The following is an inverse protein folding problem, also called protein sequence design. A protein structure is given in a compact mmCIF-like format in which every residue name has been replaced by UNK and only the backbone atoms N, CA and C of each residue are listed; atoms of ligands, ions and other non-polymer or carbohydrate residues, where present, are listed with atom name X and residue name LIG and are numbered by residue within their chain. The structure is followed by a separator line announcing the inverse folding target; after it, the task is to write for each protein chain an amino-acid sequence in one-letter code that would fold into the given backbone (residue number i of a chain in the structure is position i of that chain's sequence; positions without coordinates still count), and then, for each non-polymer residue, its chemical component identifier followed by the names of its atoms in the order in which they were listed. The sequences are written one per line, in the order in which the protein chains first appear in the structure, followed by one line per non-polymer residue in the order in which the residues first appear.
data_IF_017976778673
#
_entry.id   IF_017976778673
#
_cell.length_a   1.000
_cell.length_b   1.000
_cell.length_c   1.000
_cell.angle_alpha   90.00
_cell.angle_beta   90.00
_cell.angle_gamma   90.00
#
_symmetry.space_group_name_H-M   'P 1'
#
loop_
_entity.id
_entity.type
_entity.pdbx_description
1 polymer ?
#
# COMPACT_ATOMS: atom_id res chain seq x y z
N UNK A 1 6.88 21.98 0.36
CA UNK A 1 6.89 20.76 -0.57
C UNK A 1 6.40 19.63 0.00
N UNK A 2 5.80 19.15 -1.41
CA UNK A 2 4.95 17.89 -1.16
C UNK A 2 5.97 16.70 -0.09
N UNK A 3 5.55 16.28 0.86
CA UNK A 3 6.09 15.40 1.92
C UNK A 3 6.04 13.82 0.95
N UNK A 4 7.12 12.99 0.83
CA UNK A 4 7.50 12.24 -0.10
C UNK A 4 6.63 11.19 1.04
N UNK A 5 6.68 10.00 0.02
CA UNK A 5 5.38 8.97 0.68
C UNK A 5 6.04 8.36 1.48
N UNK A 6 7.40 8.11 1.82
CA UNK A 6 7.80 7.28 2.65
C UNK A 6 7.76 8.14 4.30
N UNK A 7 8.35 9.81 3.91
CA UNK A 7 7.83 10.40 5.07
C UNK A 7 6.57 10.65 5.25
N UNK A 8 5.59 10.31 4.42
CA UNK A 8 4.11 10.50 5.21
C UNK A 8 4.04 9.05 5.83
N UNK A 9 4.21 8.01 5.53
CA UNK A 9 4.21 6.95 6.53
C UNK A 9 5.17 6.77 7.67
N UNK A 10 6.35 7.44 7.53
CA UNK A 10 6.95 7.25 8.85
C UNK A 10 6.30 8.26 10.02
N UNK A 11 5.95 9.72 9.19
CA UNK A 11 5.51 10.80 10.08
C UNK A 11 4.18 10.50 11.25
N UNK A 12 3.16 9.17 10.08
CA UNK A 12 2.36 9.21 10.52
C UNK A 12 2.51 7.52 11.21
N UNK A 13 3.68 7.36 11.91
CA UNK A 13 3.82 5.56 12.45
C UNK A 13 3.85 4.57 11.18
N UNK A 14 3.42 4.26 10.12
CA UNK A 14 2.87 3.72 9.06
C UNK A 14 3.94 2.78 8.79
N UNK A 15 5.23 3.25 8.84
CA UNK A 15 6.13 2.35 8.18
C UNK A 15 6.46 1.31 9.05
N UNK A 16 6.61 -0.21 9.44
CA UNK A 16 7.01 -0.90 10.03
C UNK A 16 8.00 -1.60 9.73
N UNK A 17 8.77 -1.85 7.98
CA UNK A 17 9.83 -2.16 7.65
C UNK A 17 10.08 -1.64 5.67
N UNK A 18 10.61 -1.88 5.36
CA UNK A 18 11.52 -1.60 4.08
C UNK A 18 12.34 -2.22 3.88
N UNK A 19 12.35 -2.42 2.04
CA UNK A 19 13.68 -2.67 1.33
C UNK A 19 14.45 -1.95 1.40
N UNK A 20 15.58 -2.51 1.57
CA UNK A 20 16.92 -0.90 1.08
C UNK A 20 16.86 -0.56 -0.57
N UNK A 21 16.80 0.37 -0.47
CA UNK A 21 17.26 1.20 -1.61
C UNK A 21 15.65 1.91 -2.39
N UNK A 22 14.63 1.41 -1.34
CA UNK A 22 13.32 2.29 -2.08
C UNK A 22 13.51 2.99 -2.03
N UNK A 23 13.97 3.96 -1.25
CA UNK A 23 13.69 5.74 -1.44
C UNK A 23 14.54 6.40 -2.49
N UNK A 24 15.74 5.83 -2.98
CA UNK A 24 16.49 5.89 -3.97
C UNK A 24 15.35 5.42 -5.69
N UNK A 25 14.42 4.39 -5.10
CA UNK A 25 13.62 3.80 -6.55
C UNK A 25 12.19 4.83 -6.40
N UNK A 26 11.99 5.04 -5.30
CA UNK A 26 10.72 5.96 -5.45
C UNK A 26 11.23 7.75 -6.06
N UNK A 27 12.52 8.08 -5.62
CA UNK A 27 12.61 9.03 -6.39
C UNK A 27 13.08 9.21 -7.95
N UNK A 28 13.23 8.07 -8.50
CA UNK A 28 13.59 7.66 -9.74
C UNK A 28 12.07 8.16 -10.70
N UNK A 29 11.06 8.23 -10.23
CA UNK A 29 9.91 8.85 -10.88
C UNK A 29 8.59 8.55 -10.41
N UNK A 30 7.82 8.48 -11.15
CA UNK A 30 6.22 8.02 -10.91
C UNK A 30 6.81 6.34 -10.52
N UNK A 31 6.43 5.44 -9.68
CA UNK A 31 6.14 4.41 -9.35
C UNK A 31 4.86 3.72 -9.34
N UNK A 32 4.85 2.56 -9.69
CA UNK A 32 3.66 1.72 -9.41
C UNK A 32 3.79 0.76 -8.31
N UNK A 33 2.95 0.42 -7.58
CA UNK A 33 2.72 -0.67 -6.23
C UNK A 33 1.36 -0.93 -6.00
N UNK A 34 1.40 -2.04 -5.19
CA UNK A 34 -0.06 -2.58 -5.07
C UNK A 34 0.11 -3.11 -3.69
N UNK A 35 -1.50 -3.37 -3.17
CA UNK A 35 -1.83 -4.32 -2.21
C UNK A 35 -2.71 -5.24 -2.37
N UNK A 36 -3.25 -6.70 -1.59
CA UNK A 36 -3.73 -7.13 -2.10
C UNK A 36 -4.66 -7.26 -0.80
N UNK A 37 -6.19 -7.45 -1.04
CA UNK A 37 -6.81 -8.28 -0.49
C UNK A 37 -7.84 -9.16 -1.00
N UNK A 38 -7.87 -10.14 -0.02
CA UNK A 38 -8.48 -11.39 0.26
C UNK A 38 -10.26 -11.64 0.48
N UNK A 39 -11.14 -11.50 -0.30
CA UNK A 39 -12.34 -11.75 -0.18
C UNK A 39 -13.09 -12.89 0.34
N UNK A 40 -12.11 -12.89 1.72
CA UNK A 40 -12.77 -13.97 3.28
C UNK A 40 -14.18 -13.47 3.95
N UNK A 41 -14.72 -12.42 3.18
CA UNK A 41 -16.28 -12.12 3.74
C UNK A 41 -16.73 -11.28 2.30
N UNK A 42 -18.03 -10.84 2.60
CA UNK A 42 -18.60 -9.83 1.84
C UNK A 42 -18.27 -8.22 1.33
N UNK A 43 -17.71 -8.07 2.90
CA UNK A 43 -17.10 -6.85 2.99
C UNK A 43 -15.97 -6.01 3.63
N UNK A 44 -15.31 -5.49 3.14
CA UNK A 44 -13.75 -4.77 4.17
C UNK A 44 -14.54 -4.45 5.36
N UNK A 45 -13.39 -4.79 6.35
CA UNK A 45 -14.19 -3.96 7.64
C UNK A 45 -12.85 -3.10 7.87
N UNK A 46 -12.60 -2.55 8.93
CA UNK A 46 -11.56 -1.30 9.83
C UNK A 46 -10.54 -2.26 9.98
N UNK A 47 -9.85 -3.42 10.07
CA UNK A 47 -8.58 -3.57 9.90
C UNK A 47 -7.89 -3.79 8.40
N UNK A 48 -9.12 -3.27 7.40
CA UNK A 48 -8.33 -3.19 5.67
C UNK A 48 -8.19 -1.78 5.84
N UNK A 49 -8.01 -1.00 7.02
CA UNK A 49 -8.70 0.66 6.68
C UNK A 49 -7.15 1.33 6.22
N UNK A 50 -6.32 0.32 7.10
CA UNK A 50 -4.86 0.96 7.14
C UNK A 50 -3.81 0.62 5.40
N UNK A 51 -4.33 -0.37 5.10
CA UNK A 51 -4.18 -0.58 4.01
C UNK A 51 -4.43 0.00 2.92
N UNK A 52 -5.40 0.59 2.66
CA UNK A 52 -6.28 1.03 1.51
C UNK A 52 -5.95 2.83 1.89
N UNK A 53 -5.66 3.20 3.01
CA UNK A 53 -4.92 4.57 3.33
C UNK A 53 -3.79 4.62 3.23
N UNK A 54 -2.64 3.06 3.03
CA UNK A 54 -1.62 3.31 2.16
C UNK A 54 -1.39 3.86 0.69
N UNK A 55 -2.26 3.15 0.17
CA UNK A 55 -2.84 3.24 -1.60
C UNK A 55 -3.05 4.64 -1.86
N UNK A 56 -3.93 5.30 -0.71
CA UNK A 56 -4.29 7.05 -0.98
C UNK A 56 -2.97 7.49 -0.66
N UNK A 57 -2.22 7.41 0.01
CA UNK A 57 -0.97 8.19 0.41
C UNK A 57 -0.23 8.19 -0.77
N UNK A 58 -0.16 7.00 -1.36
CA UNK A 58 0.61 6.59 -2.54
C UNK A 58 0.49 7.47 -3.81
N UNK A 59 -0.89 7.38 -3.61
CA UNK A 59 -1.80 8.34 -4.85
C UNK A 59 -1.08 10.18 -4.71
N UNK A 60 -1.40 10.24 -3.34
CA UNK A 60 -1.37 11.55 -3.46
C UNK A 60 -0.07 12.00 -3.62
N UNK A 61 1.04 11.08 -3.12
CA UNK A 61 2.48 11.53 -3.35
C UNK A 61 2.64 11.19 -4.75
N UNK A 62 2.18 11.12 -5.93
CA UNK A 62 2.08 11.25 -7.60
C UNK A 62 1.81 9.53 -7.68
N UNK A 63 1.89 8.67 -6.91
CA UNK A 63 2.00 7.49 -7.54
C UNK A 63 1.16 6.48 -8.28
N UNK A 64 1.45 5.65 -8.73
CA UNK A 64 0.36 4.72 -9.14
C UNK A 64 -0.70 3.83 -8.66
N UNK A 65 -1.42 3.24 -7.92
CA UNK A 65 -1.80 2.33 -7.37
C UNK A 65 -2.65 1.53 -7.37
N UNK A 66 -2.29 0.05 -6.88
CA UNK A 66 -3.35 -1.14 -7.42
C UNK A 66 -3.70 -1.50 -6.48
N UNK A 67 -5.21 -1.68 -6.43
CA UNK A 67 -5.75 -2.50 -5.74
C UNK A 67 -6.09 -3.89 -6.08
N UNK A 68 -5.75 -4.70 -5.67
CA UNK A 68 -5.22 -6.36 -5.85
C UNK A 68 -6.66 -7.11 -5.38
N UNK A 69 -7.81 -7.95 -6.04
CA UNK A 69 -8.59 -8.17 -4.92
C UNK A 69 -8.32 -10.13 -5.40
N UNK A 70 -8.00 -10.73 -4.57
CA UNK A 70 -7.22 -11.86 -4.76
C UNK A 70 -7.96 -13.11 -4.38
N UNK A 71 -9.44 -13.12 -5.65
CA UNK A 71 -10.45 -14.36 -6.28
C UNK A 71 -9.94 -15.55 -5.90
N UNK A 72 -8.21 -15.97 -6.56
CA UNK A 72 -8.14 -17.25 -6.60
C UNK A 72 -7.39 -17.77 -5.06
N UNK A 73 -6.40 -16.47 -4.54
CA UNK A 73 -5.96 -16.64 -3.38
C UNK A 73 -6.87 -16.64 -2.09
N UNK A 74 -8.25 -16.71 -1.98
CA UNK A 74 -8.93 -16.41 -0.97
C UNK A 74 -9.62 -17.45 -1.22
N UNK A 75 -9.72 -18.41 -2.02
CA UNK A 75 -10.30 -19.83 -2.23
C UNK A 75 -9.20 -20.80 -1.79
N UNK A 76 -7.58 -20.41 -1.42
CA UNK A 76 -6.89 -21.39 -0.73
C UNK A 76 -6.95 -20.98 0.75
N UNK A 77 -6.73 -19.56 1.06
CA UNK A 77 -6.64 -19.16 2.39
C UNK A 77 -5.11 -18.95 2.20
N UNK A 78 -4.83 -17.62 2.96
CA UNK A 78 -3.21 -17.26 3.52
C UNK A 78 -3.72 -18.02 4.93
N UNK A 79 -2.50 -19.03 5.39
CA UNK A 79 -2.26 -19.95 6.35
C UNK A 79 -2.33 -18.57 7.50
#
# INVERSE_FOLDING_TARGET
MKNGFLDELRWRGLLHDSMPGVEDHLAKGVQRGYIGFDPTADSLHVGNLVQIMMLVHFQRAGHRPVALVGGATGMVGDP
#
